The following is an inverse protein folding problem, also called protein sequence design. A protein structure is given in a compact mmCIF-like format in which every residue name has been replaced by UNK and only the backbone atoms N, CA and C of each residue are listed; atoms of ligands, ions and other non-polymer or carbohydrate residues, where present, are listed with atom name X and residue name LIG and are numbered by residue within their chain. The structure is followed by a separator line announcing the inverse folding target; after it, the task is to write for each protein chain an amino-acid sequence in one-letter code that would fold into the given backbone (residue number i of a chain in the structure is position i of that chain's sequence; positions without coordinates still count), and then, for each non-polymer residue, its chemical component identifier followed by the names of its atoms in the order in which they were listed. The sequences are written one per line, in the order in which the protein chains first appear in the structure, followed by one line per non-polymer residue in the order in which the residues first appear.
data_IF_691138122939
#
_entry.id   IF_691138122939
#
_cell.length_a   1.000
_cell.length_b   1.000
_cell.length_c   1.000
_cell.angle_alpha   90.00
_cell.angle_beta   90.00
_cell.angle_gamma   90.00
#
_symmetry.space_group_name_H-M   'P 1'
#
loop_
_entity.id
_entity.type
_entity.pdbx_description
1 polymer ?
#
# COMPACT_ATOMS: atom_id res chain seq x y z
N UNK A 1 -2.32 16.67 11.90
CA UNK A 1 -2.04 17.81 11.72
C UNK A 1 -1.90 18.24 13.28
N UNK A 2 -2.75 18.25 14.56
CA UNK A 2 -2.26 18.54 15.31
C UNK A 2 -0.99 18.34 16.48
N UNK A 3 -0.67 17.19 15.94
CA UNK A 3 0.07 16.53 16.37
C UNK A 3 1.65 17.37 16.32
N UNK A 4 1.33 17.83 15.35
CA UNK A 4 2.94 18.66 14.86
C UNK A 4 3.22 20.00 15.95
N UNK A 5 2.25 20.38 17.19
CA UNK A 5 1.93 21.16 18.02
C UNK A 5 3.20 20.40 19.29
N UNK A 6 3.30 19.23 19.26
CA UNK A 6 3.63 18.52 20.32
C UNK A 6 5.23 17.80 19.99
N UNK A 7 5.81 17.60 21.13
CA UNK A 7 7.14 17.11 21.25
C UNK A 7 6.99 15.78 20.84
N UNK A 8 8.41 15.53 20.06
CA UNK A 8 8.12 14.07 19.07
C UNK A 8 9.08 13.75 20.33
N UNK A 9 9.41 12.49 20.76
CA UNK A 9 10.18 11.50 21.19
C UNK A 9 10.63 10.64 20.60
N UNK A 10 11.91 10.06 19.82
CA UNK A 10 12.40 9.28 19.06
C UNK A 10 13.96 8.42 20.40
N UNK A 11 13.40 7.02 20.35
CA UNK A 11 14.61 6.18 20.56
C UNK A 11 15.31 5.35 19.69
N UNK A 12 16.48 5.40 19.35
CA UNK A 12 17.07 4.99 18.59
C UNK A 12 18.16 4.35 19.16
N UNK A 13 17.94 2.54 18.89
CA UNK A 13 19.56 1.73 19.89
C UNK A 13 20.26 0.79 18.72
N UNK A 14 21.31 1.23 18.66
CA UNK A 14 22.19 0.36 17.73
C UNK A 14 22.87 -0.59 18.62
N UNK A 15 23.67 -2.08 18.02
CA UNK A 15 23.98 -2.70 18.37
C UNK A 15 25.43 -3.16 17.63
N UNK A 16 26.84 -2.89 17.52
CA UNK A 16 27.87 -3.21 16.98
C UNK A 16 28.68 -4.50 17.62
N UNK A 17 29.00 -5.63 16.46
CA UNK A 17 29.62 -6.63 17.09
C UNK A 17 31.14 -6.15 16.41
N UNK A 18 32.12 -6.15 17.23
CA UNK A 18 33.64 -6.35 16.70
C UNK A 18 34.09 -7.58 17.39
N UNK A 19 35.14 -8.11 16.13
CA UNK A 19 35.62 -9.23 16.07
C UNK A 19 36.72 -9.16 16.69
N UNK A 20 37.91 -7.95 17.14
CA UNK A 20 38.91 -8.18 17.97
C UNK A 20 38.70 -6.43 18.88
N UNK A 21 39.37 -7.00 19.84
CA UNK A 21 39.26 -6.16 21.21
C UNK A 21 40.19 -5.04 20.63
N UNK A 22 40.22 -3.87 20.71
CA UNK A 22 41.48 -2.76 20.90
C UNK A 22 42.58 -2.65 21.99
N UNK A 23 43.87 -3.13 21.51
CA UNK A 23 44.95 -3.19 22.64
C UNK A 23 45.90 -1.70 21.95
N UNK A 24 46.22 -1.02 23.18
CA UNK A 24 47.08 0.21 22.92
C UNK A 24 48.32 -0.19 22.97
N UNK A 25 48.84 -1.52 23.54
CA UNK A 25 50.29 -2.15 23.34
C UNK A 25 50.07 -2.79 22.17
N UNK A 26 51.54 -3.19 21.62
CA UNK A 26 51.30 -4.06 20.19
C UNK A 26 52.11 -5.24 20.58
N UNK A 27 53.12 -5.07 22.02
CA UNK A 27 53.42 -6.02 22.54
C UNK A 27 54.01 -5.74 23.65
N UNK A 28 54.10 -6.51 24.84
CA UNK A 28 55.05 -6.28 26.51
C UNK A 28 56.19 -5.82 26.13
N UNK A 29 55.54 -4.20 27.52
CA UNK A 29 56.86 -3.21 27.31
C UNK A 29 57.76 -3.70 28.13
N UNK A 30 58.53 -3.20 28.36
CA UNK A 30 59.31 -4.12 29.57
C UNK A 30 60.61 -2.03 29.93
N UNK A 31 59.99 -1.74 31.17
CA UNK A 31 60.35 -0.09 31.79
C UNK A 31 62.02 -0.46 32.37
N UNK A 32 62.64 0.23 32.12
CA UNK A 32 64.15 0.05 33.78
C UNK A 32 63.32 0.90 34.83
N UNK A 33 63.80 -0.10 35.63
CA UNK A 33 63.43 0.30 37.26
C UNK A 33 64.31 1.66 37.68
N UNK A 34 63.84 2.72 38.59
CA UNK A 34 64.36 3.14 39.00
C UNK A 34 65.06 3.10 41.07
N UNK A 35 65.66 3.22 41.44
CA UNK A 35 65.75 2.86 42.65
C UNK A 35 66.37 4.11 43.24
N UNK A 36 65.77 4.96 44.68
CA UNK A 36 65.98 5.79 45.43
C UNK A 36 67.18 6.12 46.02
N UNK A 37 68.64 6.22 45.66
CA UNK A 37 69.76 6.56 46.21
C UNK A 37 69.75 7.44 47.33
N UNK A 38 69.91 6.87 48.22
CA UNK A 38 69.91 7.69 49.56
C UNK A 38 71.08 9.30 49.78
N UNK A 39 72.32 8.11 49.06
CA UNK A 39 73.51 8.88 49.26
C UNK A 39 73.62 10.04 48.11
N UNK A 40 73.15 10.71 47.34
CA UNK A 40 72.97 11.33 46.11
C UNK A 40 71.49 11.90 46.06
N UNK A 41 70.68 11.21 46.76
CA UNK A 41 69.18 11.87 46.79
C UNK A 41 68.41 12.33 45.55
N UNK A 42 68.96 11.30 44.85
CA UNK A 42 68.17 11.05 43.59
C UNK A 42 67.75 9.33 42.91
N UNK A 43 66.63 9.18 42.10
CA UNK A 43 66.51 8.45 41.24
C UNK A 43 67.19 7.96 40.54
N UNK A 44 68.21 6.69 40.58
CA UNK A 44 69.08 5.85 39.90
C UNK A 44 68.78 4.85 39.03
N UNK A 45 68.95 4.72 37.37
CA UNK A 45 68.50 3.95 37.14
C UNK A 45 68.77 2.67 37.55
N UNK A 46 68.26 0.89 37.84
CA UNK A 46 69.09 0.09 38.10
C UNK A 46 69.72 -0.63 36.70
N UNK A 47 71.12 -0.40 36.97
CA UNK A 47 72.09 -0.86 35.47
C UNK A 47 72.36 -2.05 35.99
N UNK A 48 73.11 -3.03 35.08
CA UNK A 48 73.74 -3.76 35.49
C UNK A 48 75.43 -3.03 35.18
N UNK A 49 76.13 -3.11 36.72
CA UNK A 49 77.84 -2.85 36.39
C UNK A 49 78.79 -3.84 36.90
N UNK A 50 79.84 -3.66 35.73
CA UNK A 50 81.22 -4.54 35.66
C UNK A 50 81.87 -4.25 37.10
N UNK A 51 81.23 -5.85 37.91
CA UNK A 51 82.06 -5.99 39.05
C UNK A 51 83.61 -5.37 39.10
N UNK A 52 84.27 -5.57 38.31
CA UNK A 52 86.13 -5.08 38.28
C UNK A 52 85.93 -3.31 38.26
N UNK A 53 85.02 -2.85 37.99
CA UNK A 53 85.35 -1.15 37.23
C UNK A 53 83.98 -0.30 38.10
N UNK A 54 83.11 -0.95 38.45
CA UNK A 54 82.09 -0.44 39.24
C UNK A 54 81.16 0.63 37.95
N UNK A 55 81.50 0.85 36.97
CA UNK A 55 80.89 1.17 35.84
C UNK A 55 79.61 0.53 34.95
N UNK A 56 78.44 1.07 34.88
CA UNK A 56 77.64 0.60 33.72
C UNK A 56 78.35 -0.47 32.33
N UNK A 57 77.77 -1.61 32.14
CA UNK A 57 77.58 -2.34 31.15
C UNK A 57 76.92 -1.26 30.12
N UNK A 58 77.45 -0.79 29.01
CA UNK A 58 76.74 -0.63 28.00
C UNK A 58 76.61 -1.68 26.62
N UNK A 59 75.35 -1.56 26.39
CA UNK A 59 75.03 -2.03 24.74
C UNK A 59 74.68 -1.22 23.97
N UNK A 60 74.83 -1.01 23.08
CA UNK A 60 74.88 0.24 21.63
C UNK A 60 74.98 2.19 22.71
N UNK A 61 75.88 1.93 23.00
CA UNK A 61 75.67 2.65 23.69
C UNK A 61 74.84 3.48 24.86
N UNK A 62 74.07 2.59 25.03
CA UNK A 62 72.66 2.62 26.43
C UNK A 62 73.24 1.39 27.66
N UNK A 63 72.95 2.06 29.04
CA UNK A 63 73.24 0.87 30.12
C UNK A 63 72.06 -0.31 29.91
N UNK A 64 72.53 -1.23 30.48
CA UNK A 64 71.86 -2.69 30.35
C UNK A 64 71.08 -2.35 31.99
N UNK A 65 69.87 -2.59 32.12
CA UNK A 65 68.96 -2.15 32.88
C UNK A 65 68.63 -3.66 33.82
N UNK A 66 69.58 -3.65 34.72
CA UNK A 66 69.40 -5.17 35.72
C UNK A 66 67.81 -5.63 36.39
N UNK A 67 67.18 -4.54 36.05
CA UNK A 67 65.79 -4.74 36.63
C UNK A 67 65.10 -4.14 36.08
N UNK A 68 63.89 -4.88 35.02
CA UNK A 68 62.98 -4.07 34.28
C UNK A 68 61.38 -4.64 35.20
N UNK A 69 60.24 -3.69 35.22
CA UNK A 69 59.11 -3.45 35.40
C UNK A 69 58.55 -4.03 34.05
N UNK A 70 58.19 -5.35 34.15
CA UNK A 70 56.72 -5.39 32.43
C UNK A 70 55.51 -5.32 32.69
N UNK A 71 55.43 -4.66 31.84
CA UNK A 71 53.68 -3.72 31.70
C UNK A 71 53.52 -4.60 30.43
N UNK A 72 52.29 -5.62 30.82
CA UNK A 72 51.44 -6.95 30.04
C UNK A 72 51.05 -6.35 28.64
N UNK A 73 51.00 -6.56 27.95
CA UNK A 73 50.03 -6.19 26.74
C UNK A 73 48.94 -5.85 27.23
N UNK A 74 48.14 -7.16 27.64
CA UNK A 74 46.45 -7.45 28.34
C UNK A 74 46.47 -6.39 29.47
N UNK A 75 46.88 -5.32 30.16
CA UNK A 75 46.54 -4.66 30.96
C UNK A 75 46.04 -3.51 30.44
N UNK A 76 46.10 -3.46 28.71
CA UNK A 76 45.78 -2.57 28.07
C UNK A 76 44.94 -2.71 26.59
N UNK A 77 44.03 -3.63 26.61
CA UNK A 77 43.58 -4.11 25.99
C UNK A 77 42.35 -4.10 26.25
N UNK A 78 41.21 -3.39 25.48
CA UNK A 78 40.18 -3.19 25.77
C UNK A 78 38.94 -4.04 25.19
N UNK A 79 37.99 -4.57 25.60
CA UNK A 79 36.80 -5.57 25.24
C UNK A 79 36.12 -4.62 24.85
N UNK A 80 35.90 -4.27 23.29
CA UNK A 80 35.03 -3.66 22.37
C UNK A 80 34.22 -4.74 21.27
N UNK A 81 34.42 -5.91 21.53
CA UNK A 81 33.19 -7.02 20.81
C UNK A 81 32.03 -6.57 20.77
N UNK A 82 31.19 -6.07 22.10
CA UNK A 82 29.74 -5.87 22.02
C UNK A 82 29.75 -4.11 22.25
N UNK A 83 29.36 -3.55 21.61
CA UNK A 83 29.08 -2.09 21.66
C UNK A 83 27.37 -2.11 21.77
N UNK A 84 27.32 -1.15 22.89
CA UNK A 84 25.38 -0.90 22.58
C UNK A 84 25.26 0.47 22.94
N UNK A 85 24.74 1.38 21.75
CA UNK A 85 24.71 2.60 21.72
C UNK A 85 22.98 3.01 21.83
N UNK A 86 22.48 3.86 22.64
CA UNK A 86 21.39 4.17 22.71
C UNK A 86 21.30 5.56 22.94
N UNK A 87 20.26 6.20 21.90
CA UNK A 87 19.69 7.53 21.82
C UNK A 87 18.80 8.39 21.97
N UNK A 88 18.42 9.06 23.33
CA UNK A 88 17.01 9.29 22.94
C UNK A 88 17.02 10.51 22.52
N UNK A 89 15.93 11.22 21.57
CA UNK A 89 15.92 12.64 20.92
C UNK A 89 14.63 13.11 21.34
N UNK A 90 14.72 14.40 22.09
CA UNK A 90 13.14 14.83 22.22
C UNK A 90 13.40 16.36 20.70
N UNK A 91 12.34 15.97 20.38
CA UNK A 91 12.49 17.08 19.54
C UNK A 91 11.04 18.06 19.53
N UNK A 92 11.07 19.72 20.25
CA UNK A 92 10.02 20.23 20.29
C UNK A 92 10.50 21.62 18.98
N UNK A 93 9.39 21.94 18.15
CA UNK A 93 9.14 23.14 17.51
C UNK A 93 8.49 23.66 18.38
N UNK A 94 9.44 24.90 18.48
CA UNK A 94 9.03 26.28 19.10
C UNK A 94 8.30 27.06 17.90
N UNK A 95 8.82 27.51 16.84
CA UNK A 95 8.56 28.79 15.99
C UNK A 95 9.18 27.82 14.40
N UNK A 96 8.34 27.68 13.76
CA UNK A 96 8.41 27.29 12.04
C UNK A 96 7.98 28.71 10.73
N UNK A 97 7.71 29.55 11.33
CA UNK A 97 7.07 30.53 10.51
C UNK A 97 5.81 30.14 10.19
N UNK A 98 5.20 29.98 10.99
CA UNK A 98 4.05 29.08 10.51
C UNK A 98 3.21 28.45 9.92
N UNK A 99 4.65 27.41 9.42
CA UNK A 99 4.63 26.12 8.79
C UNK A 99 3.34 25.14 9.50
N UNK A 100 3.32 25.22 10.89
CA UNK A 100 2.51 24.56 11.21
C UNK A 100 1.05 25.01 11.43
N UNK A 101 0.94 26.22 11.14
CA UNK A 101 -0.91 26.65 11.14
C UNK A 101 -1.02 26.58 9.46
N UNK A 102 -0.05 26.35 9.02
CA UNK A 102 -0.36 26.32 7.26
C UNK A 102 -1.02 24.79 7.40
N UNK A 103 -0.18 23.75 7.92
CA UNK A 103 -0.45 22.23 7.95
C UNK A 103 -1.74 21.78 8.51
N UNK A 104 -1.74 22.34 9.67
CA UNK A 104 -3.33 22.08 9.90
C UNK A 104 -4.30 22.58 9.34
N UNK A 105 -4.45 23.70 8.60
CA UNK A 105 -5.38 24.39 7.42
C UNK A 105 -5.63 23.45 6.74
N UNK A 106 -4.42 23.15 5.98
CA UNK A 106 -4.41 21.81 5.07
C UNK A 106 -5.02 20.36 5.19
N UNK A 107 -4.77 20.06 6.32
CA UNK A 107 -5.45 19.39 6.92
C UNK A 107 -7.03 19.12 7.29
N UNK A 108 -7.22 20.56 8.02
CA UNK A 108 -8.75 21.22 7.95
C UNK A 108 -9.37 21.08 6.45
N UNK A 109 -8.61 21.09 5.41
CA UNK A 109 -9.48 21.57 4.01
C UNK A 109 -9.31 20.19 3.43
N UNK A 110 -8.61 19.23 3.55
CA UNK A 110 -7.98 18.10 3.63
C UNK A 110 -9.39 17.05 3.64
N UNK A 111 -9.66 17.42 5.25
CA UNK A 111 -11.33 16.53 5.97
C UNK A 111 -12.77 17.33 5.33
N UNK A 112 -12.58 18.61 4.47
CA UNK A 112 -14.17 19.07 4.19
C UNK A 112 -13.83 18.46 2.47
N UNK A 113 -12.62 18.19 1.75
CA UNK A 113 -12.72 17.72 0.52
C UNK A 113 -13.22 16.09 0.77
N UNK A 114 -12.58 15.29 1.57
CA UNK A 114 -13.06 14.23 1.87
C UNK A 114 -15.15 14.16 2.48
N UNK A 115 -15.43 15.01 3.22
CA UNK A 115 -16.65 14.59 3.30
C UNK A 115 -17.26 15.17 1.94
N UNK A 116 -16.73 16.14 0.82
CA UNK A 116 -17.36 16.31 -0.61
C UNK A 116 -17.27 15.22 -1.46
N UNK A 117 -16.04 14.49 -1.36
CA UNK A 117 -16.12 13.26 -2.14
C UNK A 117 -16.94 11.75 -1.92
N UNK A 118 -16.92 12.02 -0.67
CA UNK A 118 -18.11 10.96 0.14
C UNK A 118 -19.28 11.27 -0.34
N UNK A 119 -19.93 12.15 -0.26
CA UNK A 119 -21.09 12.85 -0.91
C UNK A 119 -21.21 12.23 -2.00
N UNK A 120 -20.14 12.50 -3.39
CA UNK A 120 -19.98 12.41 -4.41
C UNK A 120 -20.32 10.62 -4.35
N UNK A 121 -19.32 10.19 -3.78
CA UNK A 121 -19.37 8.95 -4.25
C UNK A 121 -20.92 8.12 -4.17
N UNK A 122 -21.52 8.25 -3.11
CA UNK A 122 -22.64 8.11 -2.66
C UNK A 122 -23.80 8.62 -4.01
N UNK A 123 -23.44 9.84 -4.13
CA UNK A 123 -24.62 10.38 -5.24
C UNK A 123 -24.66 9.38 -6.40
N UNK A 124 -23.21 8.73 -6.98
CA UNK A 124 -22.68 8.33 -8.14
C UNK A 124 -23.20 6.81 -7.94
N UNK A 125 -23.28 6.64 -6.60
CA UNK A 125 -23.61 4.90 -6.39
C UNK A 125 -25.22 5.08 -6.46
N UNK A 126 -26.33 5.97 -6.01
CA UNK A 126 -27.35 6.10 -6.30
C UNK A 126 -27.39 6.18 -7.66
N UNK A 127 -27.34 6.97 -8.69
CA UNK A 127 -27.40 7.44 -10.07
C UNK A 127 -26.56 5.96 -10.54
N UNK A 128 -25.82 5.11 -10.70
CA UNK A 128 -25.49 4.25 -11.13
C UNK A 128 -26.69 2.51 -11.33
N UNK A 129 -27.06 3.03 -9.63
CA UNK A 129 -28.28 2.34 -9.05
C UNK A 129 -29.61 1.99 -9.93
N UNK A 130 -29.72 3.47 -10.24
CA UNK A 130 -31.05 3.96 -10.95
C UNK A 130 -31.00 3.41 -12.31
N UNK A 131 -29.70 4.01 -13.00
CA UNK A 131 -29.37 3.26 -13.99
C UNK A 131 -29.64 2.07 -14.64
N UNK A 132 -29.27 1.18 -13.81
CA UNK A 132 -28.90 -0.25 -14.00
C UNK A 132 -30.22 -0.82 -13.98
N UNK A 133 -31.37 -0.37 -12.41
CA UNK A 133 -32.33 -0.32 -12.21
C UNK A 133 -33.98 -0.05 -13.69
N UNK A 134 -33.73 0.85 -13.96
CA UNK A 134 -33.75 1.15 -15.32
C UNK A 134 -33.92 0.69 -16.77
N UNK A 135 -32.67 -0.20 -16.25
CA UNK A 135 -32.23 -0.61 -17.85
C UNK A 135 -32.49 -2.08 -17.98
N UNK A 136 -33.35 -2.92 -16.88
CA UNK A 136 -33.56 -4.30 -16.05
C UNK A 136 -35.05 -3.71 -16.94
N UNK A 137 -35.86 -3.03 -16.27
CA UNK A 137 -37.03 -2.42 -16.66
C UNK A 137 -37.29 -2.36 -18.06
N UNK A 138 -36.68 -2.16 -18.22
CA UNK A 138 -36.62 -1.63 -20.47
C UNK A 138 -35.94 -2.71 -21.08
N UNK A 139 -35.49 -3.31 -20.54
CA UNK A 139 -35.14 -4.86 -21.01
C UNK A 139 -36.35 -5.93 -21.08
N UNK A 140 -36.99 -5.80 -20.06
CA UNK A 140 -37.90 -6.51 -19.53
C UNK A 140 -39.11 -6.56 -20.72
N UNK A 141 -39.67 -5.14 -21.01
CA UNK A 141 -40.57 -4.64 -21.43
C UNK A 141 -40.29 -4.91 -23.22
N UNK A 142 -38.63 -4.76 -23.83
CA UNK A 142 -38.14 -5.15 -24.94
C UNK A 142 -38.52 -6.61 -24.95
N UNK A 143 -38.38 -7.41 -24.04
CA UNK A 143 -38.30 -8.66 -24.48
C UNK A 143 -39.45 -9.31 -25.04
N UNK A 144 -41.17 -8.97 -24.22
CA UNK A 144 -42.60 -9.00 -24.06
C UNK A 144 -42.50 -8.41 -25.03
N UNK A 145 -42.17 -7.48 -26.14
CA UNK A 145 -42.42 -7.17 -27.33
C UNK A 145 -41.96 -8.09 -28.66
N UNK A 146 -41.02 -8.33 -28.29
CA UNK A 146 -39.58 -9.57 -28.99
C UNK A 146 -40.28 -10.59 -29.39
N UNK A 147 -40.87 -11.06 -27.88
CA UNK A 147 -41.89 -12.11 -27.94
C UNK A 147 -43.00 -11.90 -28.67
N UNK A 148 -44.14 -11.01 -28.94
CA UNK A 148 -45.01 -10.82 -29.30
C UNK A 148 -45.26 -10.14 -30.70
N UNK A 149 -43.60 -10.06 -31.36
CA UNK A 149 -43.19 -9.69 -32.88
C UNK A 149 -42.44 -11.12 -33.55
N UNK A 150 -42.18 -12.06 -32.68
CA UNK A 150 -41.56 -13.58 -32.81
C UNK A 150 -42.82 -14.19 -33.54
N UNK A 151 -44.31 -14.10 -32.60
CA UNK A 151 -45.06 -14.91 -32.79
C UNK A 151 -46.35 -14.40 -33.78
N UNK A 152 -46.16 -13.02 -33.92
CA UNK A 152 -46.73 -12.65 -35.41
C UNK A 152 -45.83 -13.07 -36.57
N UNK A 153 -44.82 -13.17 -36.67
CA UNK A 153 -44.13 -13.51 -37.77
C UNK A 153 -44.46 -15.07 -37.87
N UNK A 154 -44.34 -15.53 -36.81
CA UNK A 154 -44.37 -17.03 -36.65
C UNK A 154 -45.66 -17.79 -37.47
N UNK A 155 -46.63 -16.79 -36.79
CA UNK A 155 -48.24 -16.97 -37.67
C UNK A 155 -48.26 -16.63 -38.82
N UNK A 156 -47.85 -15.74 -39.37
CA UNK A 156 -47.74 -14.99 -40.70
C UNK A 156 -46.93 -16.29 -41.45
N UNK A 157 -45.61 -16.66 -41.26
CA UNK A 157 -45.07 -17.76 -41.65
C UNK A 157 -46.09 -18.88 -42.06
N UNK A 158 -46.70 -19.84 -40.85
CA UNK A 158 -47.39 -20.21 -41.22
C UNK A 158 -48.83 -19.95 -42.71
N UNK A 159 -49.27 -19.27 -42.28
CA UNK A 159 -50.28 -18.55 -43.28
C UNK A 159 -49.58 -18.74 -44.77
N UNK A 160 -48.76 -17.92 -44.65
CA UNK A 160 -47.89 -17.69 -46.00
C UNK A 160 -47.87 -19.18 -46.34
N UNK A 161 -47.04 -20.25 -46.05
CA UNK A 161 -46.92 -21.71 -45.76
C UNK A 161 -48.19 -21.90 -46.92
N UNK A 162 -49.29 -22.00 -45.90
CA UNK A 162 -50.57 -22.32 -46.54
C UNK A 162 -50.58 -22.00 -47.79
N UNK A 163 -50.80 -20.37 -48.07
CA UNK A 163 -51.20 -20.05 -49.19
C UNK A 163 -50.40 -20.66 -50.23
N UNK A 164 -48.90 -20.82 -50.06
CA UNK A 164 -47.96 -21.61 -50.92
C UNK A 164 -48.37 -23.10 -51.35
N UNK A 165 -49.48 -23.91 -50.31
CA UNK A 165 -49.47 -24.79 -50.95
C UNK A 165 -50.72 -24.96 -51.87
N UNK A 166 -51.68 -23.86 -51.28
CA UNK A 166 -52.65 -23.68 -52.72
C UNK A 166 -52.61 -22.79 -53.78
N UNK A 167 -51.33 -22.72 -53.96
CA UNK A 167 -50.85 -22.03 -54.89
C UNK A 167 -50.84 -20.55 -55.46
N UNK A 168 -51.32 -19.33 -54.24
CA UNK A 168 -51.82 -18.15 -53.74
C UNK A 168 -50.59 -17.57 -53.69
N UNK A 169 -49.35 -18.06 -53.81
CA UNK A 169 -48.68 -17.01 -52.65
C UNK A 169 -47.21 -17.92 -53.42
N UNK A 170 -46.11 -17.26 -53.62
CA UNK A 170 -44.63 -18.08 -54.18
C UNK A 170 -44.03 -18.60 -52.96
N UNK A 171 -43.38 -19.16 -53.67
CA UNK A 171 -41.62 -19.41 -52.81
C UNK A 171 -40.82 -18.85 -52.52
N UNK A 172 -40.94 -17.75 -52.81
CA UNK A 172 -39.88 -16.42 -52.82
C UNK A 172 -40.65 -15.48 -51.57
N UNK A 173 -42.05 -15.62 -51.10
CA UNK A 173 -42.32 -14.98 -50.26
C UNK A 173 -42.55 -15.85 -48.85
N UNK A 174 -42.32 -16.80 -49.04
CA UNK A 174 -42.15 -17.91 -47.95
C UNK A 174 -40.54 -17.71 -47.40
N UNK A 175 -40.04 -17.86 -48.17
CA UNK A 175 -38.66 -17.76 -47.94
C UNK A 175 -38.16 -15.86 -47.24
N UNK A 176 -39.00 -14.51 -47.94
CA UNK A 176 -38.98 -13.19 -47.33
C UNK A 176 -39.61 -13.54 -45.90
N UNK A 177 -40.45 -13.95 -45.77
CA UNK A 177 -41.20 -14.06 -43.76
C UNK A 177 -40.28 -14.88 -43.11
N UNK A 178 -40.06 -16.34 -44.04
CA UNK A 178 -38.62 -17.17 -42.79
C UNK A 178 -37.60 -16.48 -42.28
N UNK A 179 -37.11 -15.44 -43.31
CA UNK A 179 -35.89 -14.80 -42.91
C UNK A 179 -36.28 -13.86 -42.20
N UNK A 180 -37.29 -12.74 -41.83
CA UNK A 180 -37.80 -11.89 -41.60
C UNK A 180 -38.23 -12.66 -39.60
N UNK A 181 -38.90 -13.49 -39.80
CA UNK A 181 -38.76 -14.93 -38.69
C UNK A 181 -38.10 -15.54 -38.03
N UNK A 182 -36.29 -15.61 -38.64
CA UNK A 182 -35.22 -16.04 -38.18
C UNK A 182 -34.67 -15.12 -37.61
N UNK A 183 -34.28 -13.91 -38.28
CA UNK A 183 -34.07 -12.42 -37.49
C UNK A 183 -34.71 -12.21 -36.37
N UNK A 184 -36.18 -11.79 -35.48
CA UNK A 184 -36.93 -11.82 -34.67
C UNK A 184 -36.26 -12.84 -33.60
N UNK A 185 -36.32 -14.10 -33.85
CA UNK A 185 -35.77 -14.95 -33.57
C UNK A 185 -34.40 -14.90 -32.70
N UNK A 186 -33.08 -14.30 -33.20
CA UNK A 186 -32.19 -13.85 -32.79
C UNK A 186 -32.42 -12.58 -32.16
N UNK A 187 -33.15 -11.62 -32.54
CA UNK A 187 -33.47 -10.27 -31.56
C UNK A 187 -33.63 -10.79 -30.20
N UNK A 188 -34.97 -11.94 -30.31
CA UNK A 188 -35.59 -12.28 -29.13
C UNK A 188 -33.89 -12.78 -27.62
N UNK A 189 -33.52 -13.74 -28.29
CA UNK A 189 -32.03 -14.25 -27.85
C UNK A 189 -31.21 -13.08 -27.71
N UNK A 190 -31.04 -12.13 -28.45
CA UNK A 190 -30.12 -11.13 -28.04
C UNK A 190 -30.62 -10.23 -26.58
N UNK A 191 -32.06 -10.19 -26.95
CA UNK A 191 -32.47 -9.48 -25.81
C UNK A 191 -32.74 -10.62 -24.32
N UNK A 192 -32.46 -11.36 -24.09
CA UNK A 192 -32.56 -12.49 -23.29
C UNK A 192 -31.33 -12.22 -22.13
N UNK A 193 -30.34 -12.62 -23.08
CA UNK A 193 -29.27 -12.74 -23.22
C UNK A 193 -29.05 -11.27 -22.10
N UNK A 194 -29.13 -10.06 -22.85
CA UNK A 194 -29.23 -8.97 -21.97
C UNK A 194 -29.54 -8.34 -21.06
N UNK A 195 -31.21 -9.24 -20.90
CA UNK A 195 -31.84 -9.16 -19.57
C UNK A 195 -31.00 -9.96 -18.68
N UNK A 196 -30.46 -11.07 -18.72
CA UNK A 196 -29.72 -11.72 -18.00
C UNK A 196 -28.34 -11.04 -17.39
N UNK A 197 -27.78 -10.35 -18.46
CA UNK A 197 -26.76 -9.37 -17.36
C UNK A 197 -27.16 -8.84 -17.07
N UNK A 198 -27.65 -7.55 -17.64
CA UNK A 198 -28.40 -6.62 -16.66
C UNK A 198 -29.21 -7.05 -15.27
N UNK A 199 -29.21 -7.79 -15.03
CA UNK A 199 -29.93 -8.30 -13.79
C UNK A 199 -28.78 -8.59 -12.96
N UNK A 200 -27.62 -9.19 -13.81
CA UNK A 200 -26.61 -9.76 -12.65
C UNK A 200 -25.97 -8.50 -12.31
N UNK A 201 -25.48 -7.58 -13.27
CA UNK A 201 -24.67 -6.29 -12.72
C UNK A 201 -25.54 -5.23 -11.73
N UNK A 202 -26.71 -5.33 -11.80
CA UNK A 202 -28.02 -4.75 -10.75
C UNK A 202 -27.46 -4.94 -9.67
N UNK A 203 -27.72 -6.92 -9.73
CA UNK A 203 -27.34 -7.44 -8.38
C UNK A 203 -25.37 -6.82 -7.97
N UNK A 204 -24.47 -6.76 -9.13
CA UNK A 204 -23.65 -6.45 -8.04
C UNK A 204 -23.25 -5.40 -7.40
N UNK A 205 -23.92 -4.16 -7.58
CA UNK A 205 -24.02 -2.97 -7.53
C UNK A 205 -24.85 -2.69 -6.27
N UNK A 206 -25.89 -3.45 -5.79
CA UNK A 206 -26.56 -3.98 -4.73
C UNK A 206 -25.94 -4.96 -3.68
N UNK A 207 -24.94 -5.57 -4.45
CA UNK A 207 -23.89 -5.92 -3.13
C UNK A 207 -24.37 -7.88 -2.94
N UNK A 208 -25.50 -8.06 -3.92
CA UNK A 208 -26.13 -9.34 -3.84
C UNK A 208 -25.67 -10.37 -4.88
N UNK A 209 -25.85 -11.39 -4.94
CA UNK A 209 -25.25 -12.57 -4.90
C UNK A 209 -25.12 -12.45 -6.78
N UNK A 210 -24.33 -12.92 -7.67
CA UNK A 210 -24.88 -12.62 -9.12
C UNK A 210 -26.01 -13.42 -9.90
N UNK A 211 -26.00 -14.71 -9.13
CA UNK A 211 -26.84 -15.69 -9.52
C UNK A 211 -28.52 -15.38 -9.05
N UNK A 212 -28.69 -13.92 -7.87
CA UNK A 212 -29.54 -13.73 -7.47
C UNK A 212 -30.88 -13.96 -8.42
N UNK A 213 -32.26 -14.58 -8.47
CA UNK A 213 -33.53 -14.49 -8.63
C UNK A 213 -34.37 -13.49 -7.82
N UNK A 214 -34.41 -12.25 -8.92
CA UNK A 214 -35.87 -11.02 -8.14
C UNK A 214 -36.37 -10.78 -9.14
N UNK A 215 -37.06 -10.08 -9.44
CA UNK A 215 -38.43 -9.50 -9.78
C UNK A 215 -38.58 -8.05 -9.12
N UNK A 216 -38.02 -6.80 -10.32
CA UNK A 216 -38.04 -5.46 -9.72
C UNK A 216 -40.10 -5.34 -10.03
N UNK A 217 -40.47 -4.29 -9.13
CA UNK A 217 -41.60 -3.48 -8.56
C UNK A 217 -42.15 -2.97 -10.08
N UNK A 218 -41.59 -2.80 -11.11
CA UNK A 218 -42.12 -1.83 -11.93
C UNK A 218 -41.81 -2.79 -13.53
N UNK A 219 -41.48 -4.05 -13.08
CA UNK A 219 -41.66 -4.70 -14.35
C UNK A 219 -42.88 -5.26 -14.59
N UNK A 220 -44.05 -4.70 -13.94
CA UNK A 220 -44.99 -4.68 -14.68
C UNK A 220 -45.74 -3.74 -15.22
N UNK A 221 -44.97 -3.02 -15.19
CA UNK A 221 -45.45 -1.38 -14.93
C UNK A 221 -45.80 -1.36 -16.97
N UNK A 222 -47.37 -1.00 -17.11
CA UNK A 222 -47.10 -0.96 -18.99
C UNK A 222 -46.68 0.67 -19.41
N UNK A 223 -46.81 1.42 -18.31
CA UNK A 223 -46.16 3.06 -19.01
C UNK A 223 -45.77 3.84 -17.73
N UNK A 224 -44.34 4.22 -17.87
CA UNK A 224 -43.49 5.12 -16.85
C UNK A 224 -43.72 6.39 -17.01
N UNK A 225 -44.71 6.95 -15.98
CA UNK A 225 -45.20 8.61 -15.90
C UNK A 225 -43.70 9.42 -15.79
N UNK A 226 -43.48 10.21 -16.42
CA UNK A 226 -42.42 10.96 -16.41
C UNK A 226 -42.44 11.59 -15.11
N UNK A 227 -41.67 11.36 -13.97
CA UNK A 227 -41.24 12.14 -13.00
C UNK A 227 -40.83 13.17 -13.46
N UNK A 228 -41.32 14.66 -12.68
CA UNK A 228 -40.86 16.18 -12.89
C UNK A 228 -39.85 15.74 -11.56
N UNK A 229 -38.40 15.99 -11.54
CA UNK A 229 -37.36 16.05 -10.50
C UNK A 229 -37.40 17.92 -10.07
N UNK A 230 -38.03 17.86 -8.90
CA UNK A 230 -38.14 19.08 -8.61
C UNK A 230 -36.34 19.50 -8.72
N UNK A 231 -36.21 20.82 -9.38
CA UNK A 231 -34.97 21.04 -9.71
C UNK A 231 -34.67 22.18 -8.58
N UNK A 232 -34.48 21.63 -7.37
CA UNK A 232 -34.13 22.64 -5.79
C UNK A 232 -32.59 22.59 -5.97
N UNK A 233 -32.03 24.10 -7.20
CA UNK A 233 -30.92 24.12 -7.41
C UNK A 233 -30.81 25.12 -6.08
N UNK A 234 -30.54 24.71 -4.79
CA UNK A 234 -29.55 25.59 -3.42
C UNK A 234 -28.04 25.92 -3.96
N UNK A 235 -28.09 26.75 -4.22
CA UNK A 235 -26.54 27.80 -4.55
C UNK A 235 -26.20 27.70 -2.98
#
# INVERSE_FOLDING_TARGET
ARGAYFAGIDFTGSYMYNQKSISLLESDQYLPTKTFDLASQEYKYNVVTNPATGQPILNNGQPIPSTVAMIPKEAFEFDVHNVYAGLVTLTQPIFMGGKIKALNDIAGYAEKLAVSQKNTAEKEIIYQTDEAYWQVVSLVHKRKLAESYTALLDTLNRHVQEMIAEGVATQSDGLTVAVKLNAAQITLAKVDNGLALSRMALAQICGLPVNSIFTLEDESLERVAPQEAPLSYNM
#
